data_IF_654942528730
#
_entry.id   IF_654942528730
#
_cell.length_a   1.000
_cell.length_b   1.000
_cell.length_c   1.000
_cell.angle_alpha   90.00
_cell.angle_beta   90.00
_cell.angle_gamma   90.00
#
_symmetry.space_group_name_H-M   'P 1'
#
loop_
_entity.id
_entity.type
_entity.pdbx_description
1 polymer ?
#
# COMPACT_ATOMS: atom_id res chain seq x y z
N UNK A 1 -6.76 -30.47 -40.04
CA UNK A 1 -6.03 -30.53 -39.61
C UNK A 1 -4.50 -30.38 -40.75
N UNK A 2 -3.96 -29.12 -40.14
CA UNK A 2 -2.77 -28.61 -41.11
C UNK A 2 -1.71 -29.45 -40.25
N UNK A 3 -0.44 -29.68 -41.14
CA UNK A 3 0.52 -30.50 -40.55
C UNK A 3 1.68 -29.46 -40.45
N UNK A 4 1.85 -28.19 -40.33
CA UNK A 4 2.75 -27.73 -40.26
C UNK A 4 2.79 -26.35 -39.12
N UNK A 5 3.46 -26.56 -37.70
CA UNK A 5 2.77 -25.46 -36.73
C UNK A 5 3.97 -24.37 -37.32
N UNK A 6 3.67 -22.92 -37.86
CA UNK A 6 4.10 -21.50 -37.69
C UNK A 6 3.82 -21.44 -35.99
N UNK A 7 4.89 -20.03 -36.41
CA UNK A 7 5.09 -19.00 -35.16
C UNK A 7 3.96 -18.40 -34.19
N UNK A 8 2.89 -18.37 -34.73
CA UNK A 8 1.55 -18.19 -34.34
C UNK A 8 0.73 -19.12 -34.14
N UNK A 9 0.92 -20.04 -34.05
CA UNK A 9 -0.48 -20.96 -33.75
C UNK A 9 -0.40 -20.71 -32.00
N UNK A 10 -1.60 -21.00 -31.93
CA UNK A 10 -1.97 -20.81 -30.29
C UNK A 10 -2.64 -22.13 -29.83
N UNK A 11 -2.13 -22.84 -28.55
CA UNK A 11 -2.17 -24.06 -28.51
C UNK A 11 -3.21 -23.69 -27.34
N UNK A 12 -4.29 -24.44 -27.39
CA UNK A 12 -5.34 -24.47 -26.08
C UNK A 12 -5.36 -25.51 -25.25
N UNK A 13 -5.33 -25.78 -24.14
CA UNK A 13 -5.46 -26.96 -23.19
C UNK A 13 -6.34 -26.63 -22.39
N UNK A 14 -7.31 -27.41 -22.07
CA UNK A 14 -8.24 -27.97 -20.86
C UNK A 14 -7.79 -28.54 -19.59
N UNK A 15 -7.25 -28.35 -18.56
CA UNK A 15 -6.75 -29.47 -17.74
C UNK A 15 -7.92 -29.41 -16.65
N UNK A 16 -8.28 -30.74 -16.26
CA UNK A 16 -8.94 -30.78 -15.05
C UNK A 16 -8.41 -30.27 -13.05
N UNK A 17 -8.89 -30.66 -12.23
CA UNK A 17 -8.62 -30.28 -10.89
C UNK A 17 -7.62 -31.94 -10.52
N UNK A 18 -7.62 -32.61 -11.30
CA UNK A 18 -6.55 -33.55 -11.40
C UNK A 18 -5.49 -33.81 -12.49
N UNK A 19 -4.74 -32.46 -12.81
CA UNK A 19 -3.78 -32.31 -13.74
C UNK A 19 -4.30 -33.08 -14.87
N UNK A 20 -4.81 -33.72 -15.50
CA UNK A 20 -5.50 -34.63 -16.95
C UNK A 20 -5.48 -33.66 -17.63
N UNK A 21 -5.46 -33.60 -19.18
CA UNK A 21 -6.16 -33.33 -20.70
C UNK A 21 -7.78 -33.60 -20.26
N UNK A 22 -8.28 -33.40 -20.66
CA UNK A 22 -9.45 -32.86 -20.47
C UNK A 22 -10.41 -31.93 -21.99
N UNK A 23 -11.35 -32.89 -22.49
CA UNK A 23 -11.74 -32.58 -23.74
C UNK A 23 -12.62 -31.25 -23.28
N UNK A 24 -12.35 -30.14 -24.60
CA UNK A 24 -13.32 -29.06 -24.62
C UNK A 24 -14.95 -29.71 -24.43
N UNK A 25 -15.40 -28.64 -23.61
CA UNK A 25 -16.91 -28.97 -23.84
C UNK A 25 -17.79 -28.02 -24.78
N UNK A 26 -18.04 -28.78 -25.70
CA UNK A 26 -18.92 -28.25 -26.79
C UNK A 26 -20.40 -28.06 -26.21
N UNK A 27 -21.19 -28.04 -24.98
CA UNK A 27 -22.24 -27.95 -24.44
C UNK A 27 -22.01 -26.05 -24.32
N UNK A 28 -23.44 -25.60 -24.82
CA UNK A 28 -23.56 -23.98 -24.89
C UNK A 28 -24.37 -24.25 -23.19
N UNK A 29 -23.21 -23.47 -22.21
CA UNK A 29 -23.68 -23.48 -20.93
C UNK A 29 -23.91 -22.09 -20.63
N UNK A 30 -25.41 -22.15 -20.34
CA UNK A 30 -26.74 -20.92 -20.02
C UNK A 30 -25.53 -20.52 -18.09
N UNK A 31 -24.18 -19.64 -18.43
CA UNK A 31 -23.69 -18.89 -17.38
C UNK A 31 -24.62 -17.87 -16.10
N UNK A 32 -26.31 -17.93 -16.40
CA UNK A 32 -27.06 -16.75 -16.32
C UNK A 32 -28.23 -17.08 -16.11
N UNK A 33 -28.39 -18.01 -15.12
CA UNK A 33 -29.26 -18.87 -14.85
C UNK A 33 -30.10 -18.44 -13.01
N UNK A 34 -28.62 -18.68 -12.66
CA UNK A 34 -29.23 -18.77 -10.99
C UNK A 34 -29.54 -17.19 -10.43
N UNK A 35 -29.51 -16.52 -11.06
CA UNK A 35 -29.84 -14.98 -10.87
C UNK A 35 -31.14 -14.32 -10.46
N UNK A 36 -32.19 -14.67 -9.76
CA UNK A 36 -33.44 -13.83 -9.81
C UNK A 36 -33.32 -12.31 -10.30
N UNK A 37 -32.64 -11.54 -10.59
CA UNK A 37 -32.67 -10.18 -10.83
C UNK A 37 -32.00 -10.29 -12.42
N UNK A 38 -32.54 -9.41 -13.02
CA UNK A 38 -32.33 -9.26 -14.64
C UNK A 38 -30.47 -8.40 -14.73
N UNK A 39 -29.85 -8.78 -15.62
CA UNK A 39 -28.79 -7.80 -15.73
C UNK A 39 -28.84 -6.55 -15.12
N UNK A 40 -28.14 -6.50 -14.29
CA UNK A 40 -27.65 -5.07 -14.02
C UNK A 40 -26.41 -4.62 -14.58
N UNK A 41 -26.24 -3.63 -15.69
CA UNK A 41 -25.38 -3.26 -16.13
C UNK A 41 -24.41 -1.88 -15.55
N UNK A 42 -23.52 -2.93 -14.66
CA UNK A 42 -22.58 -1.62 -14.13
C UNK A 42 -21.24 -1.48 -14.96
N UNK A 43 -21.17 -0.32 -15.13
CA UNK A 43 -19.83 -0.20 -15.85
C UNK A 43 -18.68 -0.41 -14.99
N UNK A 44 -17.43 -0.89 -15.83
CA UNK A 44 -16.17 -1.40 -14.91
C UNK A 44 -15.73 -0.48 -15.96
N UNK A 45 -15.05 0.55 -15.47
CA UNK A 45 -14.07 1.21 -16.02
C UNK A 45 -12.51 0.95 -15.63
N UNK A 46 -12.28 -0.06 -16.81
CA UNK A 46 -10.91 -0.39 -16.97
C UNK A 46 -9.55 0.21 -17.77
N UNK A 47 -9.50 1.87 -17.50
CA UNK A 47 -8.71 2.61 -17.97
C UNK A 47 -7.47 2.59 -17.45
N UNK A 48 -6.90 2.05 -16.42
CA UNK A 48 -6.03 1.63 -15.80
C UNK A 48 -5.98 0.20 -14.97
N UNK A 49 -4.73 -0.82 -15.37
CA UNK A 49 -4.81 -2.04 -14.94
C UNK A 49 -4.90 -2.64 -13.05
N UNK A 50 -5.82 -2.56 -12.53
CA UNK A 50 -5.68 -2.52 -11.54
C UNK A 50 -6.94 -3.74 -11.42
N UNK A 51 -7.17 -5.11 -11.11
CA UNK A 51 -8.03 -5.89 -10.64
C UNK A 51 -8.33 -5.47 -9.07
N UNK A 52 -9.04 -5.24 -8.54
CA UNK A 52 -9.80 -5.12 -6.98
C UNK A 52 -10.11 -6.62 -6.79
N UNK A 53 -9.62 -7.22 -5.80
CA UNK A 53 -10.07 -8.90 -5.63
C UNK A 53 -11.06 -8.73 -4.48
N UNK A 54 -11.21 -7.62 -3.51
CA UNK A 54 -12.30 -7.43 -2.67
C UNK A 54 -13.02 -5.88 -2.51
N UNK A 55 -14.32 -5.28 -2.45
CA UNK A 55 -14.99 -4.62 -2.50
C UNK A 55 -15.09 -3.96 -1.25
N UNK A 56 -14.78 -5.21 -0.20
CA UNK A 56 -14.77 -4.47 1.44
C UNK A 56 -13.56 -3.72 1.78
N UNK A 57 -12.09 -3.77 1.64
CA UNK A 57 -11.11 -3.07 1.66
C UNK A 57 -11.42 -1.54 0.70
N UNK A 58 -12.37 -1.60 -0.39
CA UNK A 58 -11.91 -0.01 -0.85
C UNK A 58 -12.47 1.08 0.46
N UNK A 59 -11.90 2.01 1.01
CA UNK A 59 -12.03 2.76 1.78
C UNK A 59 -13.31 3.63 1.00
N UNK A 60 -14.28 4.10 1.36
CA UNK A 60 -15.24 5.29 1.15
C UNK A 60 -14.92 6.67 0.63
N UNK A 61 -15.25 7.00 -0.31
CA UNK A 61 -14.66 8.87 -0.72
C UNK A 61 -14.41 9.68 0.35
N UNK A 62 -15.06 9.09 1.42
CA UNK A 62 -14.92 10.32 2.39
C UNK A 62 -13.67 9.55 3.15
N UNK A 63 -13.63 8.38 3.66
CA UNK A 63 -12.66 7.35 4.18
C UNK A 63 -10.95 7.71 3.52
N UNK A 64 -11.07 7.81 2.23
CA UNK A 64 -10.28 8.09 1.41
C UNK A 64 -9.64 9.49 1.67
N UNK A 65 -10.42 10.60 1.17
CA UNK A 65 -9.90 12.03 1.43
C UNK A 65 -9.47 12.20 3.00
N UNK A 66 -10.16 11.69 3.81
CA UNK A 66 -9.39 12.07 5.43
C UNK A 66 -7.77 11.22 5.41
N UNK A 67 -7.96 9.94 4.79
CA UNK A 67 -6.44 9.55 5.01
C UNK A 67 -5.51 10.76 4.16
N UNK A 68 -5.84 11.20 3.29
CA UNK A 68 -5.07 11.96 2.60
C UNK A 68 -4.78 13.05 3.26
N UNK A 69 -5.11 13.90 4.05
CA UNK A 69 -4.96 14.65 5.26
C UNK A 69 -4.10 14.32 6.65
N UNK A 70 -3.56 12.80 6.99
CA UNK A 70 -2.58 12.33 7.62
C UNK A 70 -1.64 12.04 6.61
N UNK A 71 -0.42 12.08 7.10
CA UNK A 71 1.00 11.75 6.97
C UNK A 71 1.42 10.56 8.15
N UNK A 72 1.09 8.78 7.41
CA UNK A 72 1.51 7.98 8.00
C UNK A 72 2.79 7.87 7.98
N UNK A 73 3.15 7.55 9.48
CA UNK A 73 4.78 7.13 9.60
C UNK A 73 4.83 6.12 10.03
N UNK A 74 5.89 5.15 9.43
CA UNK A 74 6.60 4.12 10.31
C UNK A 74 8.08 4.09 10.85
N UNK A 75 8.26 3.66 11.46
CA UNK A 75 9.52 3.98 11.91
C UNK A 75 10.64 2.18 11.91
N UNK A 76 11.76 2.26 10.89
CA UNK A 76 12.42 0.55 10.62
C UNK A 76 13.92 0.64 10.76
N UNK A 77 14.52 -0.15 11.31
CA UNK A 77 14.16 -1.29 12.12
C UNK A 77 13.49 -0.65 13.79
N UNK A 78 12.54 -1.19 14.57
CA UNK A 78 12.06 -1.38 15.88
C UNK A 78 11.98 -2.17 16.41
N UNK A 79 12.91 -1.72 17.14
CA UNK A 79 14.09 -1.26 18.37
C UNK A 79 14.87 -1.23 17.27
N UNK A 80 15.72 -0.16 17.07
CA UNK A 80 16.99 0.49 16.59
C UNK A 80 17.77 -0.72 16.85
N UNK A 81 18.64 -1.64 15.34
CA UNK A 81 19.70 -2.31 15.58
C UNK A 81 20.94 -1.56 15.17
N UNK A 82 21.00 -1.13 14.86
CA UNK A 82 22.14 -0.25 13.78
C UNK A 82 22.70 1.59 13.75
N UNK A 83 22.63 1.99 14.77
CA UNK A 83 22.42 3.33 15.19
C UNK A 83 21.83 4.48 14.31
N UNK A 84 20.75 3.93 13.46
CA UNK A 84 20.00 4.53 12.31
C UNK A 84 18.73 4.13 12.54
N UNK A 85 17.71 4.57 11.94
CA UNK A 85 16.50 4.30 12.26
C UNK A 85 15.95 5.31 10.65
N UNK A 86 15.35 4.45 10.20
CA UNK A 86 14.42 4.79 9.18
C UNK A 86 13.36 4.71 8.90
N UNK A 87 13.04 6.12 8.82
CA UNK A 87 11.19 6.63 8.61
C UNK A 87 10.73 6.82 7.00
N UNK A 88 9.38 6.01 6.81
CA UNK A 88 8.52 5.56 5.86
C UNK A 88 7.49 6.96 5.90
N UNK A 89 7.62 7.40 4.91
CA UNK A 89 6.44 8.45 4.96
C UNK A 89 5.00 8.10 3.88
N UNK A 90 4.03 8.83 3.90
CA UNK A 90 2.78 8.47 2.94
C UNK A 90 1.93 10.02 2.88
N UNK A 91 1.50 9.92 1.78
CA UNK A 91 0.60 11.51 2.05
C UNK A 91 1.69 12.50 1.30
N UNK A 92 2.71 12.39 1.67
CA UNK A 92 3.67 14.10 1.76
C UNK A 92 3.31 14.90 0.58
N UNK A 93 2.82 14.56 -0.35
CA UNK A 93 2.66 14.84 -1.70
C UNK A 93 1.22 15.98 -1.56
N UNK A 94 0.22 15.81 -0.43
CA UNK A 94 -0.51 16.10 -0.26
C UNK A 94 -0.71 17.68 0.73
N UNK A 95 0.92 17.48 1.35
CA UNK A 95 1.35 18.27 2.66
C UNK A 95 2.09 19.52 2.00
N UNK A 96 2.18 20.67 2.91
CA UNK A 96 3.48 21.84 2.72
C UNK A 96 4.05 22.00 4.06
N UNK A 97 5.26 22.29 4.61
CA UNK A 97 5.49 22.89 5.33
C UNK A 97 5.85 21.72 6.71
N UNK A 98 6.46 20.25 5.95
CA UNK A 98 6.14 18.90 6.57
C UNK A 98 7.50 18.85 7.52
N UNK A 99 7.64 18.53 8.73
CA UNK A 99 8.58 18.66 9.45
C UNK A 99 8.64 17.50 10.45
N UNK A 100 9.58 16.67 10.41
CA UNK A 100 9.67 15.38 11.49
C UNK A 100 10.60 15.94 12.53
N UNK A 101 9.60 15.99 13.76
CA UNK A 101 10.30 15.71 15.36
C UNK A 101 10.16 14.51 16.28
N UNK A 102 11.39 14.55 16.72
CA UNK A 102 11.83 13.53 17.75
C UNK A 102 11.79 13.83 18.94
N UNK A 103 11.19 13.29 19.98
CA UNK A 103 10.94 13.51 21.11
C UNK A 103 11.51 12.32 22.26
N UNK A 104 11.93 12.81 23.15
CA UNK A 104 12.47 11.50 24.18
C UNK A 104 10.56 11.32 25.19
N UNK A 105 10.34 10.64 25.67
CA UNK A 105 10.08 9.96 27.10
C UNK A 105 9.61 11.45 27.78
N UNK A 106 10.23 12.35 27.88
CA UNK A 106 10.05 13.71 28.71
C UNK A 106 9.63 14.34 28.14
N UNK A 107 9.68 14.60 26.96
CA UNK A 107 9.24 15.67 25.92
C UNK A 107 10.03 16.43 25.49
N UNK A 108 11.71 16.16 25.60
CA UNK A 108 12.52 16.93 24.59
C UNK A 108 12.86 16.26 23.48
N UNK A 109 13.28 17.94 22.46
CA UNK A 109 13.29 17.34 21.24
C UNK A 109 14.81 16.76 20.89
N UNK A 110 14.73 15.81 20.51
CA UNK A 110 16.22 14.87 20.51
C UNK A 110 16.59 15.28 18.48
N UNK A 111 15.62 15.34 17.91
CA UNK A 111 15.99 15.86 16.56
C UNK A 111 14.73 16.68 15.54
N UNK A 112 15.49 17.25 14.76
CA UNK A 112 14.37 17.93 14.23
C UNK A 112 14.18 17.94 12.39
N UNK A 113 13.59 18.10 11.63
CA UNK A 113 14.65 17.85 10.33
C UNK A 113 12.95 18.22 9.07
N UNK A 114 13.63 19.03 8.16
CA UNK A 114 12.27 19.48 7.37
C UNK A 114 12.48 17.98 6.27
N UNK A 115 11.03 17.80 5.77
CA UNK A 115 10.67 16.84 5.01
C UNK A 115 10.09 17.44 3.78
N UNK A 116 10.70 16.91 2.29
CA UNK A 116 10.30 17.86 1.41
C UNK A 116 8.90 16.75 0.82
N UNK A 117 8.43 17.82 -0.33
CA UNK A 117 6.68 17.23 -0.87
C UNK A 117 7.23 16.14 -1.67
N UNK A 118 6.33 14.95 -1.55
CA UNK A 118 6.75 13.69 -1.95
C UNK A 118 7.70 13.04 -1.98
N UNK A 119 8.67 13.29 -0.77
CA UNK A 119 9.56 12.45 -0.26
C UNK A 119 9.10 11.34 0.44
N UNK A 120 9.20 10.60 0.59
CA UNK A 120 8.91 8.88 0.82
C UNK A 120 9.48 8.34 2.07
N UNK A 121 10.96 8.96 2.43
CA UNK A 121 11.33 8.64 3.78
C UNK A 121 12.36 9.28 3.81
N UNK A 122 13.24 9.28 5.05
CA UNK A 122 14.84 9.26 5.43
C UNK A 122 15.10 8.87 6.55
N UNK A 123 16.78 9.00 6.99
CA UNK A 123 17.20 7.96 7.77
C UNK A 123 17.87 8.74 9.22
N UNK A 124 17.71 8.96 10.29
CA UNK A 124 18.34 9.69 11.55
C UNK A 124 19.40 8.81 12.09
N UNK A 125 20.28 9.38 12.08
CA UNK A 125 21.67 8.72 12.77
C UNK A 125 20.97 8.96 14.54
N UNK A 126 21.15 7.96 15.46
CA UNK A 126 20.69 7.49 17.07
C UNK A 126 21.37 7.19 18.05
N UNK A 127 22.93 7.14 17.53
CA UNK A 127 24.56 6.37 17.89
C UNK A 127 24.70 7.37 19.50
N UNK A 128 23.72 8.37 19.24
CA UNK A 128 24.15 9.58 20.92
C UNK A 128 22.95 9.59 21.71
N UNK A 129 21.68 8.66 20.96
CA UNK A 129 20.53 9.07 21.76
C UNK A 129 20.62 7.79 22.99
N UNK A 130 20.25 8.20 24.23
CA UNK A 130 20.29 7.14 25.43
C UNK A 130 19.61 6.10 24.73
N UNK A 131 19.36 5.09 25.37
CA UNK A 131 18.38 3.72 25.68
C UNK A 131 17.58 4.40 26.17
N UNK A 132 16.42 4.15 24.91
CA UNK A 132 14.86 4.56 25.53
C UNK A 132 13.60 4.47 24.83
N UNK A 133 12.49 4.73 24.58
CA UNK A 133 11.71 5.15 24.50
C UNK A 133 11.70 6.82 22.98
N UNK A 134 11.11 6.59 22.38
CA UNK A 134 10.83 7.85 21.62
C UNK A 134 9.42 7.81 20.78
N UNK A 135 8.95 9.05 20.66
CA UNK A 135 8.13 9.50 19.70
C UNK A 135 8.42 10.30 18.78
N UNK A 136 7.90 9.89 17.09
CA UNK A 136 8.51 11.03 15.97
C UNK A 136 7.03 11.02 16.09
N UNK A 137 6.55 12.91 15.57
CA UNK A 137 5.59 13.23 15.11
C UNK A 137 6.55 13.96 13.57
N UNK A 138 5.09 14.00 12.73
CA UNK A 138 5.39 14.36 11.50
C UNK A 138 4.40 15.77 11.54
N UNK A 139 4.90 16.89 11.62
CA UNK A 139 4.36 17.98 11.52
C UNK A 139 3.66 19.09 10.61
N UNK A 140 2.70 18.83 9.58
CA UNK A 140 2.20 20.01 8.23
C UNK A 140 1.70 21.34 8.86
N UNK A 141 2.23 22.25 8.19
CA UNK A 141 1.71 23.46 8.24
C UNK A 141 1.84 24.15 9.82
N UNK A 142 2.56 23.09 11.06
CA UNK A 142 2.79 23.57 12.32
C UNK A 142 1.33 22.75 13.32
N UNK A 143 0.79 21.90 12.57
CA UNK A 143 0.08 21.01 13.20
C UNK A 143 0.55 19.44 13.13
N UNK A 144 0.22 18.74 13.75
CA UNK A 144 0.49 16.86 13.90
C UNK A 144 -0.37 16.76 12.80
N UNK A 145 0.35 16.03 12.00
CA UNK A 145 -0.10 15.01 10.90
C UNK A 145 -0.12 13.27 10.79
N UNK A 146 1.21 13.09 11.12
CA UNK A 146 1.44 11.91 11.73
C UNK A 146 2.49 11.55 13.00
N UNK A 147 2.47 10.73 13.47
CA UNK A 147 2.90 10.36 14.64
C UNK A 147 3.40 8.34 14.40
N UNK A 148 4.21 8.04 15.27
CA UNK A 148 4.77 6.75 15.61
C UNK A 148 6.27 6.86 17.03
N UNK A 149 5.83 5.41 17.45
CA UNK A 149 7.13 5.65 18.54
C UNK A 149 7.59 4.41 18.00
N UNK A 150 9.21 4.31 18.65
CA UNK A 150 10.27 3.41 18.44
C UNK A 150 10.90 3.40 19.89
N UNK A 151 12.17 2.25 19.64
CA UNK A 151 13.05 1.86 20.83
C UNK A 151 14.40 2.00 20.32
N UNK A 152 15.39 2.73 20.69
CA UNK A 152 16.46 2.51 21.02
C UNK A 152 17.00 1.71 21.75
N UNK A 153 17.96 1.33 21.44
CA UNK A 153 18.41 0.36 22.59
C UNK A 153 20.02 0.71 22.87
#
# INVERSE_FOLDING_TARGET
YKTTPTKWDIYVYKIDENLQDVPFDSLAHNYDTLCPGGIQSGTIDLTDCFLWTNVNETPSPEAYYASLKKIPVKAYPNPVTGGRISFEYQNTQHHTDILLKCFDVLGHEMHSESIYRGQSGNSVNVNNWPSGVYLAIIFSSGKPAGKCTFVVR
#
